data_IF_289615063160
#
_entry.id   IF_289615063160
#
_cell.length_a   1.000
_cell.length_b   1.000
_cell.length_c   1.000
_cell.angle_alpha   90.00
_cell.angle_beta   90.00
_cell.angle_gamma   90.00
#
_symmetry.space_group_name_H-M   'P 1'
#
loop_
_entity.id
_entity.type
_entity.pdbx_description
1 polymer ?
#
# COMPACT_ATOMS: atom_id res chain seq x y z
N UNK A 1 -0.78 -6.55 21.58
CA UNK A 1 -1.92 -7.54 20.95
C UNK A 1 -1.36 -7.71 19.62
N UNK A 2 -1.20 -9.28 19.41
CA UNK A 2 -1.13 -9.55 17.99
C UNK A 2 -1.72 -8.65 16.85
N UNK A 3 -1.26 -8.00 16.00
CA UNK A 3 -1.72 -7.11 15.14
C UNK A 3 -1.33 -7.38 13.79
N UNK A 4 -0.79 -9.23 14.06
CA UNK A 4 -0.61 -10.20 12.70
C UNK A 4 -1.55 -11.47 12.66
N UNK A 5 -2.51 -10.84 12.91
CA UNK A 5 -3.71 -12.46 11.96
C UNK A 5 -5.11 -11.68 10.92
N UNK A 6 -4.94 -10.26 10.83
CA UNK A 6 -5.42 -10.45 9.54
C UNK A 6 -5.02 -10.56 8.32
N UNK A 7 -5.81 -11.25 7.21
CA UNK A 7 -5.99 -11.57 5.91
C UNK A 7 -7.47 -10.37 5.10
N UNK A 8 -7.36 -9.93 4.24
CA UNK A 8 -8.29 -9.27 3.74
C UNK A 8 -9.34 -9.96 2.77
N UNK A 9 -10.43 -10.11 2.56
CA UNK A 9 -11.44 -11.19 2.94
C UNK A 9 -12.90 -10.39 3.05
N UNK A 10 -13.62 -11.14 3.33
CA UNK A 10 -14.83 -11.29 3.41
C UNK A 10 -14.84 -10.88 4.64
N UNK A 11 -14.58 -10.77 5.77
CA UNK A 11 -13.85 -9.94 7.22
C UNK A 11 -14.02 -8.75 7.27
N UNK A 12 -13.74 -8.21 5.78
CA UNK A 12 -12.77 -6.47 5.50
C UNK A 12 -14.65 -5.75 5.26
N UNK A 13 -15.46 -6.33 5.20
CA UNK A 13 -16.85 -6.31 5.20
C UNK A 13 -17.12 -5.92 6.17
N UNK A 14 -17.77 -7.10 6.63
CA UNK A 14 -18.01 -6.88 8.54
C UNK A 14 -17.29 -5.69 9.31
N UNK A 15 -16.27 -5.32 9.19
CA UNK A 15 -15.42 -4.56 9.70
C UNK A 15 -15.38 -3.66 9.50
N UNK A 16 -15.63 -3.18 8.44
CA UNK A 16 -16.16 -1.69 7.72
C UNK A 16 -17.74 -1.54 8.17
N UNK A 17 -18.36 -2.38 8.07
CA UNK A 17 -19.95 -2.56 9.17
C UNK A 17 -20.29 -2.14 10.54
N UNK A 18 -19.08 -3.46 11.20
CA UNK A 18 -19.26 -2.91 12.38
C UNK A 18 -18.51 -1.65 12.60
N UNK A 19 -17.46 -1.07 12.01
CA UNK A 19 -16.89 -0.01 12.34
C UNK A 19 -17.77 1.56 12.07
N UNK A 20 -18.90 1.25 11.42
CA UNK A 20 -20.15 1.77 10.95
C UNK A 20 -19.77 2.85 9.57
N UNK A 21 -18.25 2.46 8.96
CA UNK A 21 -17.79 2.76 7.93
C UNK A 21 -16.77 3.91 8.41
N UNK A 22 -16.15 3.53 9.49
CA UNK A 22 -15.48 4.94 10.04
C UNK A 22 -14.34 4.62 10.63
N UNK A 23 -12.93 4.84 10.44
CA UNK A 23 -11.66 4.21 11.16
C UNK A 23 -11.17 5.29 11.93
N UNK A 24 -11.29 5.82 13.17
CA UNK A 24 -9.71 6.93 13.22
C UNK A 24 -8.78 6.08 14.39
N UNK A 25 -7.46 7.15 13.87
CA UNK A 25 -6.45 7.61 14.69
C UNK A 25 -5.86 9.02 15.10
N UNK A 26 -5.11 8.99 16.82
CA UNK A 26 -4.98 10.19 17.29
C UNK A 26 -3.59 10.18 16.73
N UNK A 27 -3.24 11.09 17.43
CA UNK A 27 -1.43 11.57 18.05
C UNK A 27 -0.77 10.08 18.02
N UNK A 28 -1.19 9.62 18.73
CA UNK A 28 -0.57 8.71 20.07
C UNK A 28 -0.61 7.48 19.22
N UNK A 29 -1.83 6.77 17.98
CA UNK A 29 -1.36 6.19 17.24
C UNK A 29 -0.56 6.64 15.80
N UNK A 30 -0.39 7.76 15.28
CA UNK A 30 0.38 8.12 14.50
C UNK A 30 1.66 7.43 14.92
N UNK A 31 1.93 7.79 15.83
CA UNK A 31 3.39 7.35 16.19
C UNK A 31 3.37 6.17 16.82
N UNK A 32 2.67 5.08 17.02
CA UNK A 32 3.25 3.92 17.04
C UNK A 32 2.99 3.20 15.26
N UNK A 33 2.49 3.85 14.03
CA UNK A 33 2.65 3.63 12.91
C UNK A 33 4.25 4.13 12.53
N UNK A 34 4.65 5.10 13.28
CA UNK A 34 5.92 5.49 12.91
C UNK A 34 6.81 4.52 13.13
N UNK A 35 6.79 4.33 14.26
CA UNK A 35 7.47 3.20 14.90
C UNK A 35 7.52 1.99 14.20
N UNK A 36 6.20 1.46 14.03
CA UNK A 36 6.52 0.40 13.33
C UNK A 36 6.66 -0.05 12.04
N UNK A 37 6.10 1.46 10.93
CA UNK A 37 6.54 1.19 9.52
C UNK A 37 7.59 2.10 8.80
N UNK A 38 8.07 3.26 9.88
CA UNK A 38 9.19 3.67 9.10
C UNK A 38 10.59 3.67 9.67
N UNK A 39 10.31 3.37 11.23
CA UNK A 39 11.83 3.23 11.74
C UNK A 39 12.11 1.67 11.29
N UNK A 40 11.05 0.93 11.29
CA UNK A 40 11.51 -0.60 10.97
C UNK A 40 11.28 -0.55 9.60
N UNK A 41 11.40 0.38 8.34
CA UNK A 41 11.10 -0.18 7.07
C UNK A 41 12.09 -1.26 7.04
N UNK A 42 11.64 -2.26 6.03
CA UNK A 42 12.87 -2.47 5.15
C UNK A 42 13.71 -2.14 4.64
N UNK A 43 13.58 -1.67 3.76
CA UNK A 43 14.50 -0.84 3.05
C UNK A 43 15.29 -0.06 4.22
N UNK A 44 15.45 -0.45 4.94
CA UNK A 44 16.23 1.02 6.37
C UNK A 44 15.26 1.89 6.71
N UNK A 45 15.24 2.79 8.06
CA UNK A 45 14.80 3.82 8.75
C UNK A 45 14.55 4.95 7.75
N UNK A 46 13.67 5.45 7.64
CA UNK A 46 13.44 6.42 7.20
C UNK A 46 13.12 7.78 7.92
N UNK A 47 14.65 8.66 8.25
CA UNK A 47 14.72 9.64 9.71
C UNK A 47 13.52 10.68 9.35
N UNK A 48 13.58 11.40 8.16
CA UNK A 48 12.86 12.70 7.89
C UNK A 48 11.62 12.47 8.05
N UNK A 49 10.96 11.36 7.38
CA UNK A 49 9.68 11.14 7.10
C UNK A 49 9.14 10.71 8.71
N UNK A 50 9.76 10.38 9.51
CA UNK A 50 9.89 9.67 10.90
C UNK A 50 9.50 11.48 11.81
N UNK A 51 10.28 12.32 11.91
CA UNK A 51 10.00 13.74 12.11
C UNK A 51 8.91 14.37 11.78
N UNK A 52 8.82 13.95 10.51
CA UNK A 52 7.43 14.62 9.99
C UNK A 52 6.14 13.98 10.93
N UNK A 53 6.33 12.68 10.86
CA UNK A 53 5.31 12.00 12.02
C UNK A 53 4.93 12.59 12.96
N UNK A 54 6.71 13.07 13.48
CA UNK A 54 6.29 13.55 15.43
C UNK A 54 5.89 14.45 15.61
N UNK A 55 5.71 15.56 14.53
CA UNK A 55 5.43 17.04 14.28
C UNK A 55 4.05 16.77 13.90
N UNK A 56 3.45 16.26 13.10
CA UNK A 56 2.06 16.53 12.26
C UNK A 56 1.03 16.24 12.40
N UNK A 57 1.19 15.93 13.66
CA UNK A 57 -0.71 16.10 14.34
C UNK A 57 -0.27 16.97 15.59
N UNK A 58 -1.20 17.72 16.42
CA UNK A 58 -1.19 18.15 17.42
C UNK A 58 -2.11 17.43 18.46
N UNK A 59 -2.15 17.49 20.15
CA UNK A 59 -3.25 16.92 20.71
C UNK A 59 -4.53 17.51 20.19
N UNK A 60 -5.34 16.47 20.01
CA UNK A 60 -6.65 16.63 20.31
C UNK A 60 -7.12 16.47 18.16
N UNK A 61 -6.22 16.22 17.53
CA UNK A 61 -5.85 16.39 16.28
C UNK A 61 -6.10 14.53 15.96
N UNK A 62 -7.30 14.06 15.07
CA UNK A 62 -8.42 12.98 14.70
C UNK A 62 -8.40 12.93 12.87
N UNK A 63 -7.84 11.40 12.75
CA UNK A 63 -7.38 11.47 11.48
C UNK A 63 -8.50 10.19 11.61
N UNK A 64 -9.45 10.71 10.55
CA UNK A 64 -10.68 9.84 10.36
C UNK A 64 -10.65 9.15 8.74
N UNK A 65 -10.62 7.75 8.46
CA UNK A 65 -11.01 7.36 6.91
C UNK A 65 -12.76 7.03 7.25
N UNK A 66 -13.28 7.64 6.45
CA UNK A 66 -14.80 7.28 6.06
C UNK A 66 -14.82 6.30 4.93
N UNK A 67 -16.16 5.26 5.37
CA UNK A 67 -16.87 4.72 4.11
C UNK A 67 -18.02 5.04 3.12
N UNK A 68 -18.13 5.35 2.36
CA UNK A 68 -19.72 6.10 2.02
C UNK A 68 -20.07 5.90 0.51
N UNK A 69 -21.47 6.35 0.39
CA UNK A 69 -21.51 6.93 -0.88
C UNK A 69 -21.62 8.21 -1.11
N UNK A 70 -20.74 8.60 -2.29
CA UNK A 70 -20.23 9.85 -2.72
C UNK A 70 -20.99 10.07 -3.45
N UNK A 71 -21.88 11.33 -4.21
CA UNK A 71 -22.35 11.32 -5.14
C UNK A 71 -23.12 10.71 -5.89
N UNK A 72 -24.20 9.95 -5.13
CA UNK A 72 -25.59 9.26 -5.76
C UNK A 72 -26.04 9.65 -6.58
N UNK A 73 -26.34 8.75 -7.25
CA UNK A 73 -26.93 8.72 -8.64
C UNK A 73 -28.27 7.65 -8.93
N UNK A 74 -29.25 8.54 -9.74
CA UNK A 74 -30.43 7.87 -9.77
C UNK A 74 -30.49 6.48 -10.57
N UNK A 75 -29.29 6.25 -11.01
CA UNK A 75 -29.06 5.17 -12.07
C UNK A 75 -27.72 4.34 -12.12
N UNK A 76 -27.97 3.96 -10.40
CA UNK A 76 -27.32 3.24 -10.06
C UNK A 76 -27.49 1.63 -9.96
N UNK A 77 -28.40 1.07 -10.79
CA UNK A 77 -28.72 -0.53 -11.00
C UNK A 77 -27.33 -0.88 -11.50
N UNK A 78 -26.91 -2.28 -10.93
CA UNK A 78 -26.17 -3.72 -11.16
C UNK A 78 -24.80 -3.42 -12.18
N UNK A 79 -23.68 -2.84 -11.54
CA UNK A 79 -22.79 -3.26 -11.89
C UNK A 79 -22.28 -4.54 -12.03
N UNK A 80 -22.31 -5.03 -13.27
CA UNK A 80 -22.32 -6.13 -13.94
C UNK A 80 -20.87 -6.91 -13.14
N UNK A 81 -19.82 -6.28 -12.44
CA UNK A 81 -18.63 -6.92 -11.63
C UNK A 81 -18.77 -6.89 -10.14
N UNK A 82 -19.75 -6.32 -9.97
CA UNK A 82 -20.39 -6.68 -8.32
C UNK A 82 -19.62 -5.95 -7.66
N UNK A 83 -19.32 -4.46 -7.98
CA UNK A 83 -18.32 -3.21 -7.49
C UNK A 83 -19.61 -2.81 -6.54
N UNK A 84 -19.40 -2.83 -5.04
CA UNK A 84 -20.33 -2.42 -4.48
C UNK A 84 -19.70 -0.25 -4.40
N UNK A 85 -20.80 0.61 -4.76
CA UNK A 85 -21.06 1.47 -4.96
C UNK A 85 -20.56 2.42 -3.71
N UNK A 86 -19.26 3.05 -3.45
CA UNK A 86 -18.47 3.43 -2.54
C UNK A 86 -17.39 4.18 -2.76
N UNK A 87 -17.27 5.00 -1.91
CA UNK A 87 -16.04 5.43 -1.95
C UNK A 87 -15.33 5.65 -0.52
N UNK A 88 -13.93 5.70 -0.37
CA UNK A 88 -13.09 5.83 0.38
C UNK A 88 -12.33 6.87 0.69
N UNK A 89 -12.39 7.89 1.99
CA UNK A 89 -11.76 9.35 2.22
C UNK A 89 -11.06 9.33 3.36
N UNK A 90 -10.00 10.03 3.71
CA UNK A 90 -9.44 10.58 4.61
C UNK A 90 -9.72 11.65 5.08
N UNK A 91 -9.78 12.00 5.89
CA UNK A 91 -10.33 13.19 6.54
C UNK A 91 -9.24 13.70 7.91
N UNK A 92 -8.66 14.92 7.87
CA UNK A 92 -8.22 15.12 8.78
C UNK A 92 -9.05 16.44 9.36
N UNK A 93 -9.29 16.01 11.30
CA UNK A 93 -10.07 16.64 11.68
C UNK A 93 -8.80 17.40 13.06
N UNK A 94 -8.99 18.54 12.71
CA UNK A 94 -8.08 19.68 13.71
C UNK A 94 -9.01 20.02 15.28
N UNK A 95 -8.20 20.12 16.18
CA UNK A 95 -9.28 19.93 17.51
C UNK A 95 -10.01 20.92 17.56
N UNK A 96 -9.51 21.88 16.77
CA UNK A 96 -10.98 23.19 16.64
C UNK A 96 -12.21 22.65 15.80
N UNK A 97 -12.39 21.35 15.26
CA UNK A 97 -13.42 21.16 14.78
C UNK A 97 -13.30 21.70 13.11
N UNK A 98 -12.11 21.96 12.47
CA UNK A 98 -11.76 22.05 11.08
C UNK A 98 -11.88 20.76 10.29
N UNK A 99 -12.19 20.56 9.06
CA UNK A 99 -12.18 19.26 8.50
C UNK A 99 -11.40 19.27 7.27
N UNK A 100 -10.55 18.69 7.03
CA UNK A 100 -9.59 18.65 5.67
C UNK A 100 -9.71 17.40 5.06
N UNK A 101 -10.24 17.10 3.73
CA UNK A 101 -9.74 15.97 2.85
C UNK A 101 -8.57 16.26 2.38
N UNK A 102 -7.74 14.69 2.90
CA UNK A 102 -6.79 14.01 2.69
C UNK A 102 -6.48 13.46 1.15
N UNK A 103 -7.29 12.72 0.97
CA UNK A 103 -7.39 11.83 -0.23
C UNK A 103 -8.66 11.12 -0.60
N UNK A 104 -9.17 10.70 -1.48
CA UNK A 104 -10.46 10.15 -1.83
C UNK A 104 -10.16 9.09 -2.70
N UNK A 105 -10.59 7.18 -2.89
CA UNK A 105 -10.91 6.83 -3.99
C UNK A 105 -12.26 6.29 -3.65
N UNK A 106 -12.90 5.83 -5.19
CA UNK A 106 -13.44 5.07 -5.49
C UNK A 106 -13.76 4.66 -7.02
N UNK A 107 -14.93 4.24 -7.55
CA UNK A 107 -15.21 3.59 -8.83
C UNK A 107 -14.63 4.46 -9.77
N UNK A 108 -14.52 5.44 -9.94
CA UNK A 108 -14.44 6.73 -11.08
C UNK A 108 -12.92 6.81 -10.42
N UNK A 109 -12.06 6.45 -9.96
CA UNK A 109 -10.65 6.71 -9.90
C UNK A 109 -9.94 5.95 -10.81
N UNK A 110 -8.88 6.57 -11.39
CA UNK A 110 -8.41 5.75 -12.75
C UNK A 110 -7.80 4.64 -12.30
N UNK A 111 -7.24 3.58 -12.40
CA UNK A 111 -6.12 2.48 -12.34
C UNK A 111 -4.87 3.28 -12.22
N UNK A 112 -4.02 2.63 -11.33
CA UNK A 112 -2.55 2.87 -11.45
C UNK A 112 -1.93 2.48 -13.05
N UNK A 113 -0.87 3.55 -13.76
CA UNK A 113 -0.99 3.37 -14.85
C UNK A 113 0.45 2.11 -14.80
N UNK A 114 0.94 1.98 -16.09
CA UNK A 114 1.79 0.64 -15.91
C UNK A 114 3.27 1.05 -15.72
N UNK A 115 3.35 2.36 -15.31
CA UNK A 115 4.60 2.70 -15.26
C UNK A 115 4.96 3.00 -13.65
N UNK A 116 3.73 3.01 -12.90
CA UNK A 116 3.61 3.13 -11.45
C UNK A 116 3.54 1.45 -11.15
N UNK A 117 3.23 0.53 -12.16
CA UNK A 117 2.49 -0.79 -11.97
C UNK A 117 4.38 -1.97 -11.90
N UNK A 118 4.95 -1.29 -12.72
CA UNK A 118 5.83 -1.61 -12.96
C UNK A 118 7.35 -0.67 -11.71
N UNK A 119 7.33 -0.11 -11.52
CA UNK A 119 8.07 0.65 -10.52
C UNK A 119 7.00 -0.09 -9.42
N UNK A 120 6.25 -0.28 -8.45
CA UNK A 120 5.43 -1.28 -7.37
C UNK A 120 6.54 -2.56 -7.64
N UNK A 121 6.28 -3.13 -8.68
CA UNK A 121 7.17 -4.62 -9.21
C UNK A 121 8.72 -4.55 -8.65
N UNK A 122 8.81 -3.59 -9.47
CA UNK A 122 10.68 -3.47 -9.12
C UNK A 122 10.73 -3.16 -7.34
N UNK A 123 10.24 -2.64 -6.82
CA UNK A 123 10.24 -2.48 -5.46
C UNK A 123 10.04 -3.45 -4.89
N UNK A 124 9.02 -4.51 -4.77
CA UNK A 124 8.80 -5.32 -4.22
C UNK A 124 9.47 -6.74 -4.57
N UNK A 125 10.22 -6.68 -5.94
CA UNK A 125 10.88 -7.49 -5.83
C UNK A 125 12.43 -7.30 -5.20
N UNK A 126 12.87 -5.84 -5.14
CA UNK A 126 13.84 -5.31 -4.39
C UNK A 126 14.18 -5.54 -2.68
N UNK A 127 12.49 -5.19 -2.59
CA UNK A 127 12.43 -5.81 -0.82
C UNK A 127 12.32 -7.26 -0.61
N UNK A 128 12.05 -8.28 -1.58
CA UNK A 128 11.55 -9.71 -1.48
C UNK A 128 13.16 -10.29 -1.32
N UNK A 129 14.09 -9.81 -2.60
CA UNK A 129 15.46 -9.71 -2.33
C UNK A 129 16.47 -9.52 -1.42
N UNK A 130 16.14 -8.07 -0.31
CA UNK A 130 16.32 -7.80 0.92
C UNK A 130 16.20 -8.98 1.98
N UNK A 131 15.00 -9.79 1.61
CA UNK A 131 14.52 -10.72 2.80
C UNK A 131 15.41 -12.06 3.15
N UNK A 132 15.51 -12.64 1.44
CA UNK A 132 16.22 -13.86 1.24
C UNK A 132 17.54 -13.66 1.20
N UNK A 133 18.21 -12.58 1.62
CA UNK A 133 19.49 -12.36 2.02
C UNK A 133 19.62 -12.66 3.49
N UNK A 134 18.67 -11.78 4.13
CA UNK A 134 18.66 -11.25 5.34
C UNK A 134 18.68 -13.31 5.80
N UNK A 135 17.61 -13.56 5.61
CA UNK A 135 17.52 -15.21 6.29
C UNK A 135 19.01 -16.17 5.92
N UNK A 136 19.21 -15.87 4.59
CA UNK A 136 20.18 -16.56 4.68
C UNK A 136 21.93 -16.56 5.51
N UNK A 137 21.82 -15.05 5.63
CA UNK A 137 22.92 -14.66 6.81
C UNK A 137 22.86 -15.21 7.95
N UNK A 138 21.41 -15.18 8.58
CA UNK A 138 21.15 -15.65 10.05
C UNK A 138 21.07 -17.30 10.35
N UNK A 139 20.89 -18.14 8.62
CA UNK A 139 21.10 -19.08 8.35
C UNK A 139 22.81 -19.57 8.44
N UNK A 140 23.59 -18.58 7.76
CA UNK A 140 24.81 -18.37 7.69
C UNK A 140 25.65 -18.62 9.55
N UNK A 141 25.06 -17.75 10.06
CA UNK A 141 25.56 -17.29 11.32
C UNK A 141 25.47 -18.82 12.44
N UNK A 142 24.28 -19.01 12.11
CA UNK A 142 23.75 -20.86 13.00
C UNK A 142 24.96 -21.90 12.70
N UNK A 143 24.95 -21.65 11.18
CA UNK A 143 25.95 -22.81 10.86
C UNK A 143 27.17 -22.53 10.75
N UNK A 144 27.71 -21.54 11.21
CA UNK A 144 28.91 -21.10 12.04
C UNK A 144 28.98 -21.57 13.19
N UNK A 145 28.41 -21.16 14.55
CA UNK A 145 27.66 -21.82 15.48
C UNK A 145 27.86 -23.57 15.21
N UNK A 146 27.38 -24.08 14.79
CA UNK A 146 27.65 -25.42 14.66
C UNK A 146 29.03 -26.31 13.32
N UNK A 147 30.01 -26.13 13.42
CA UNK A 147 31.06 -25.79 12.60
C UNK A 147 31.21 -26.35 11.12
N UNK A 148 30.13 -25.97 10.12
CA UNK A 148 30.05 -26.10 8.98
C UNK A 148 30.53 -24.53 8.19
N UNK A 149 31.40 -25.04 7.21
CA UNK A 149 31.80 -23.69 6.64
C UNK A 149 30.68 -23.29 5.47
N UNK A 150 30.66 -21.93 5.86
CA UNK A 150 29.52 -20.75 4.97
C UNK A 150 30.51 -20.97 3.56
N UNK A 151 28.95 -21.68 2.94
CA UNK A 151 28.96 -21.52 1.39
C UNK A 151 28.47 -20.05 0.94
N UNK A 152 29.38 -19.07 0.90
CA UNK A 152 28.71 -17.90 0.18
C UNK A 152 27.73 -17.84 -0.91
N UNK A 153 26.66 -17.51 -1.03
CA UNK A 153 25.68 -17.09 -1.99
C UNK A 153 26.11 -16.25 -2.93
N UNK A 154 25.75 -16.49 -4.15
CA UNK A 154 25.56 -15.40 -5.41
C UNK A 154 24.58 -14.37 -4.41
N UNK A 155 24.90 -13.09 -4.30
CA UNK A 155 24.22 -11.74 -4.08
C UNK A 155 23.44 -11.24 -5.49
N UNK A 156 22.27 -12.32 -5.82
CA UNK A 156 21.72 -11.39 -7.26
C UNK A 156 20.74 -10.43 -6.85
N UNK A 157 21.29 -9.36 -6.91
CA UNK A 157 20.52 -8.40 -7.13
C UNK A 157 19.16 -8.20 -8.12
N UNK A 158 18.37 -8.42 -8.04
CA UNK A 158 17.43 -8.67 -8.99
C UNK A 158 17.39 -7.35 -9.87
N UNK A 159 17.13 -8.21 -11.18
CA UNK A 159 17.58 -7.05 -12.04
C UNK A 159 15.83 -6.09 -12.40
N UNK A 160 16.02 -4.97 -12.94
CA UNK A 160 14.58 -4.30 -12.90
C UNK A 160 14.52 -4.52 -14.27
N UNK A 161 12.70 -4.46 -14.23
CA UNK A 161 12.22 -4.33 -15.26
C UNK A 161 12.05 -3.39 -16.25
N UNK A 162 12.27 -2.45 -17.51
CA UNK A 162 12.58 -1.75 -18.00
C UNK A 162 11.30 -1.00 -17.18
N UNK A 163 10.83 0.48 -16.70
CA UNK A 163 10.12 1.54 -16.37
C UNK A 163 8.81 1.78 -18.12
N UNK A 164 8.03 1.40 -18.27
CA UNK A 164 7.20 1.99 -19.39
C UNK A 164 6.97 3.59 -19.18
N UNK A 165 7.19 4.15 -20.72
CA UNK A 165 7.27 6.14 -20.64
C UNK A 165 6.26 6.63 -19.66
N UNK A 166 6.51 7.17 -18.93
CA UNK A 166 5.56 7.75 -17.96
C UNK A 166 4.67 8.66 -18.70
N UNK A 167 2.98 8.58 -18.36
CA UNK A 167 2.24 9.47 -19.26
C UNK A 167 2.40 10.66 -17.98
N UNK A 168 2.02 11.57 -19.40
CA UNK A 168 1.64 12.88 -18.66
C UNK A 168 0.83 13.35 -18.13
N UNK A 169 0.41 13.97 -16.48
CA UNK A 169 -0.41 14.02 -15.52
C UNK A 169 -1.57 14.73 -16.77
N UNK A 170 -3.00 14.49 -16.79
CA UNK A 170 -4.17 15.15 -17.39
C UNK A 170 -4.05 16.36 -16.62
N UNK A 171 -4.09 17.61 -17.20
CA UNK A 171 -3.75 18.84 -17.01
C UNK A 171 -4.94 19.24 -15.94
N UNK A 172 -4.68 19.21 -14.62
CA UNK A 172 -5.60 19.00 -13.52
C UNK A 172 -6.28 20.27 -12.85
N UNK A 173 -7.25 20.67 -13.19
CA UNK A 173 -8.00 22.10 -12.80
C UNK A 173 -7.91 22.05 -11.00
N UNK A 174 -7.02 21.00 -10.15
CA UNK A 174 -6.84 20.89 -8.75
C UNK A 174 -6.18 20.16 -8.16
N UNK A 175 -6.19 20.62 -6.97
CA UNK A 175 -4.93 19.73 -6.09
C UNK A 175 -5.43 18.26 -6.29
N UNK A 176 -4.59 17.37 -6.91
CA UNK A 176 -4.86 16.00 -7.32
C UNK A 176 -5.13 15.44 -5.84
N UNK A 177 -6.23 14.85 -5.36
CA UNK A 177 -6.80 14.07 -3.89
C UNK A 177 -6.79 12.45 -3.80
N UNK A 178 -6.69 12.16 -5.52
CA UNK A 178 -6.59 10.65 -5.82
C UNK A 178 -5.69 10.11 -4.99
N UNK A 179 -6.19 8.51 -4.20
CA UNK A 179 -5.29 7.79 -4.28
C UNK A 179 -5.00 6.53 -4.96
N UNK A 180 -4.42 5.39 -4.97
CA UNK A 180 -4.27 4.33 -5.71
C UNK A 180 -6.04 3.83 -5.47
N UNK A 181 -6.25 3.27 -6.53
CA UNK A 181 -7.67 2.31 -6.64
C UNK A 181 -7.40 0.98 -5.56
N UNK A 182 -6.43 0.43 -5.33
CA UNK A 182 -6.12 -0.71 -4.34
C UNK A 182 -6.95 -0.15 -3.30
N UNK A 183 -7.29 0.65 -2.64
CA UNK A 183 -7.68 1.02 -1.42
C UNK A 183 -9.29 1.52 -1.89
N UNK A 184 -9.93 1.44 -2.78
CA UNK A 184 -11.17 1.73 -2.79
C UNK A 184 -12.13 0.47 -2.01
N UNK A 185 -13.51 0.64 -1.48
CA UNK A 185 -14.31 -0.39 -1.06
C UNK A 185 -14.22 -1.72 -2.24
N UNK A 186 -14.47 -1.38 -3.06
CA UNK A 186 -14.81 -2.42 -4.19
C UNK A 186 -13.48 -2.90 -3.76
N UNK A 187 -12.06 -2.76 -3.84
CA UNK A 187 -10.88 -4.05 -3.85
C UNK A 187 -10.73 -4.60 -2.10
N UNK A 188 -11.15 -3.87 -1.39
CA UNK A 188 -11.15 -3.91 0.05
C UNK A 188 -12.02 -5.11 0.35
N UNK A 189 -13.83 -4.99 -0.41
CA UNK A 189 -14.33 -6.44 -0.16
C UNK A 189 -14.23 -7.36 -0.69
N UNK A 190 -13.62 -7.52 -2.26
CA UNK A 190 -12.67 -8.66 -2.50
C UNK A 190 -11.54 -9.04 -2.93
N UNK A 191 -10.92 -8.09 -1.84
CA UNK A 191 -9.53 -8.69 -1.62
C UNK A 191 -9.51 -10.18 -1.20
N UNK A 192 -8.54 -11.19 -2.00
CA UNK A 192 -8.32 -12.15 -1.65
C UNK A 192 -7.51 -12.92 -0.50
N UNK A 193 -7.16 -13.58 0.34
CA UNK A 193 -6.81 -13.66 1.19
C UNK A 193 -4.90 -14.01 1.31
N UNK A 194 -4.45 -13.47 0.00
CA UNK A 194 -3.28 -13.83 -0.44
C UNK A 194 -2.41 -12.23 -1.31
N UNK A 195 -3.08 -11.42 -0.35
CA UNK A 195 -2.78 -10.25 -1.11
C UNK A 195 -2.46 -9.09 0.09
N UNK A 196 -1.14 -8.58 -0.41
CA UNK A 196 -0.65 -8.09 1.04
C UNK A 196 -0.82 -6.51 -0.04
N UNK A 197 -0.77 -5.37 0.83
CA UNK A 197 0.20 -3.98 0.85
C UNK A 197 1.16 -3.34 1.12
N UNK A 198 1.17 -2.08 0.28
CA UNK A 198 2.53 -1.49 0.47
C UNK A 198 2.26 -0.36 0.12
N UNK A 199 2.58 0.84 1.17
CA UNK A 199 2.55 1.96 0.97
C UNK A 199 4.27 2.35 0.41
N UNK A 200 4.20 2.64 -0.26
CA UNK A 200 5.85 4.31 -1.02
C UNK A 200 5.74 5.12 0.38
N UNK A 201 6.97 4.76 1.24
CA UNK A 201 7.67 5.81 1.93
C UNK A 201 8.78 7.20 1.58
N UNK A 202 8.78 6.52 0.00
CA UNK A 202 9.74 7.71 -0.56
C UNK A 202 8.97 8.89 -0.31
N UNK A 203 9.61 10.25 0.16
CA UNK A 203 8.76 11.60 0.21
C UNK A 203 8.49 11.79 -0.67
N UNK A 204 8.61 11.29 -2.06
CA UNK A 204 8.07 12.07 -3.82
C UNK A 204 7.14 11.27 -3.92
N UNK A 205 5.85 11.90 -3.99
CA UNK A 205 4.71 11.68 -4.00
C UNK A 205 4.47 11.25 -5.52
N UNK A 206 3.69 10.41 -6.26
CA UNK A 206 3.21 10.06 -8.02
C UNK A 206 3.16 11.19 -8.13
N UNK A 207 2.84 12.37 -8.12
CA UNK A 207 2.11 13.74 -8.77
C UNK A 207 3.09 14.23 -9.50
N UNK A 208 4.62 14.21 -8.75
CA UNK A 208 5.71 14.36 -8.69
C UNK A 208 6.62 13.83 -9.94
N UNK A 209 7.33 14.82 -10.98
CA UNK A 209 8.27 13.96 -12.34
C UNK A 209 9.56 13.36 -11.54
N UNK A 210 9.92 13.54 -10.24
CA UNK A 210 10.98 13.10 -9.75
C UNK A 210 10.88 11.88 -9.18
N UNK A 211 9.48 11.28 -9.00
CA UNK A 211 8.69 9.98 -8.46
C UNK A 211 9.50 8.73 -9.69
N UNK A 212 9.88 9.10 -10.55
CA UNK A 212 10.13 7.72 -11.20
C UNK A 212 11.37 7.60 -10.98
N UNK A 213 12.50 8.58 -10.95
CA UNK A 213 13.59 8.80 -10.83
C UNK A 213 14.40 7.95 -9.37
N UNK A 214 13.46 8.39 -8.41
CA UNK A 214 13.19 8.41 -6.86
C UNK A 214 12.53 6.28 -6.71
N UNK A 215 13.64 5.94 -5.87
CA UNK A 215 13.56 4.49 -5.23
C UNK A 215 12.64 4.83 -4.58
N UNK A 216 11.43 3.73 -4.27
CA UNK A 216 10.32 3.41 -3.56
C UNK A 216 11.15 2.78 -2.48
N UNK A 217 10.88 3.28 -0.94
CA UNK A 217 10.71 2.70 0.28
C UNK A 217 9.37 2.08 0.80
N UNK A 218 9.66 0.90 0.18
CA UNK A 218 8.26 0.30 0.75
C UNK A 218 8.12 -0.13 2.46
N UNK A 219 6.95 0.38 2.92
CA UNK A 219 6.90 -0.52 3.82
C UNK A 219 6.63 -2.19 3.69
N UNK A 220 6.76 -2.64 5.44
CA UNK A 220 6.62 -4.03 5.35
C UNK A 220 5.12 -4.40 4.80
N UNK A 221 4.90 -5.84 4.45
CA UNK A 221 3.62 -5.98 4.04
C UNK A 221 2.79 -5.53 5.04
N UNK A 222 1.19 -5.44 4.45
CA UNK A 222 0.85 -5.32 5.86
C UNK A 222 -0.68 -5.57 5.30
N UNK A 223 -1.80 -5.01 5.67
CA UNK A 223 -3.48 -5.31 5.67
C UNK A 223 -4.06 -4.25 5.43
N UNK A 224 -5.18 -4.12 4.38
CA UNK A 224 -6.07 -3.50 3.96
C UNK A 224 -5.95 -2.40 4.77
N UNK A 225 -6.35 -1.87 5.67
CA UNK A 225 -6.85 -1.26 7.06
C UNK A 225 -5.39 -0.52 7.63
N UNK A 226 -4.02 -0.85 7.76
CA UNK A 226 -3.25 -0.29 8.19
C UNK A 226 -2.75 0.33 6.81
N UNK A 227 -2.76 0.52 5.35
CA UNK A 227 -2.24 0.86 4.42
C UNK A 227 -3.27 2.14 4.46
N UNK A 228 -4.51 2.11 4.82
CA UNK A 228 -5.92 3.06 4.46
C UNK A 228 -5.11 4.20 5.56
N UNK A 229 -4.70 3.35 6.99
CA UNK A 229 -4.14 4.57 7.92
C UNK A 229 -2.94 5.26 7.53
N UNK A 230 -1.91 4.25 7.35
CA UNK A 230 -0.93 4.53 6.65
C UNK A 230 -0.38 5.52 6.06
N UNK A 231 -0.95 5.46 4.56
CA UNK A 231 -1.17 6.24 3.87
C UNK A 231 -1.83 7.79 4.11
N UNK A 232 -2.79 7.63 5.03
CA UNK A 232 -3.42 8.96 5.36
C UNK A 232 -2.46 9.50 5.93
N UNK A 233 -2.01 9.30 7.09
CA UNK A 233 -0.97 9.57 7.85
C UNK A 233 0.39 9.85 7.13
N UNK A 234 1.00 9.58 6.07
CA UNK A 234 1.93 9.79 4.90
C UNK A 234 1.43 11.16 4.16
N UNK A 235 -0.19 11.10 3.80
CA UNK A 235 -0.26 12.27 3.33
C UNK A 235 -0.58 13.56 3.85
N UNK A 236 -0.79 13.57 5.35
CA UNK A 236 -0.36 14.22 5.74
C UNK A 236 1.12 14.69 6.09
N UNK A 237 1.57 14.00 6.25
CA UNK A 237 3.42 14.51 6.50
C UNK A 237 3.97 15.10 5.64
N UNK A 238 3.79 14.25 3.78
CA UNK A 238 3.92 15.19 2.68
C UNK A 238 3.20 16.14 2.05
N UNK A 239 2.29 15.99 2.76
CA UNK A 239 1.05 17.09 1.61
C UNK A 239 0.65 16.54 0.39
N UNK A 240 1.15 15.29 0.39
CA UNK A 240 0.07 14.60 -1.35
C UNK A 240 0.49 12.55 -1.22
N UNK A 241 -0.88 12.32 -1.29
CA UNK A 241 -1.06 10.55 -1.30
C UNK A 241 0.27 9.86 -1.88
N UNK A 242 0.25 9.13 -1.11
CA UNK A 242 1.88 8.28 -1.65
C UNK A 242 1.42 7.45 -2.65
N UNK A 243 2.25 6.68 -3.68
CA UNK A 243 1.92 5.51 -4.10
C UNK A 243 1.69 4.25 -3.02
N UNK A 244 0.43 3.63 -3.55
CA UNK A 244 0.04 2.83 -2.66
C UNK A 244 -0.50 1.32 -3.33
N UNK A 245 0.23 0.25 -3.45
CA UNK A 245 -0.71 -0.72 -4.34
C UNK A 245 -0.66 -2.24 -3.56
N UNK A 246 -1.46 -3.08 -4.05
CA UNK A 246 -1.64 -4.13 -3.46
C UNK A 246 -1.00 -5.67 -4.39
N UNK A 247 -0.10 -6.49 -3.36
CA UNK A 247 0.50 -7.58 -4.58
C UNK A 247 -0.79 -8.90 -3.82
N UNK A 248 -0.90 -9.69 -5.11
CA UNK A 248 -1.75 -10.51 -5.12
C UNK A 248 -0.69 -12.05 -5.96
N UNK A 249 -0.38 -12.96 -5.19
CA UNK A 249 0.56 -13.95 -5.16
C UNK A 249 -0.11 -15.66 -5.18
N UNK A 250 0.40 -16.37 -6.09
CA UNK A 250 -0.21 -17.76 -5.71
C UNK A 250 0.13 -17.95 -4.24
N UNK A 251 -0.28 -19.24 -3.92
CA UNK A 251 0.28 -19.56 -2.54
C UNK A 251 1.81 -20.55 -2.96
N UNK A 252 2.04 -21.05 -4.28
CA UNK A 252 2.88 -22.10 -4.74
C UNK A 252 4.18 -21.21 -5.10
N UNK A 253 4.18 -19.86 -5.31
CA UNK A 253 5.25 -19.26 -5.29
C UNK A 253 5.49 -18.25 -4.45
N UNK A 254 4.64 -18.26 -3.26
CA UNK A 254 4.95 -17.51 -2.00
C UNK A 254 6.50 -17.13 -1.74
N UNK A 255 6.86 -16.01 -1.51
CA UNK A 255 8.12 -15.82 -0.99
C UNK A 255 9.34 -16.09 -2.18
N UNK A 256 8.92 -16.82 -3.24
CA UNK A 256 9.83 -16.83 -4.76
C UNK A 256 9.74 -15.66 -5.49
N UNK A 257 11.14 -15.59 -5.76
CA UNK A 257 11.69 -14.44 -6.72
C UNK A 257 10.68 -14.00 -8.00
N UNK A 258 9.54 -13.24 -8.30
CA UNK A 258 8.62 -13.50 -9.38
C UNK A 258 9.40 -12.71 -10.58
N UNK A 259 9.49 -13.51 -11.67
CA UNK A 259 9.72 -13.17 -12.73
C UNK A 259 9.07 -12.02 -13.81
N UNK A 260 7.52 -11.79 -13.76
CA UNK A 260 6.84 -10.84 -14.04
C UNK A 260 5.46 -10.61 -13.22
N UNK A 261 5.15 -9.48 -13.81
CA UNK A 261 3.84 -9.25 -13.53
C UNK A 261 2.65 -9.11 -13.93
N UNK A 262 1.41 -9.21 -13.46
CA UNK A 262 0.15 -8.82 -14.72
C UNK A 262 -0.04 -7.53 -13.76
N UNK A 263 -0.84 -6.76 -14.40
CA UNK A 263 -2.11 -5.46 -13.80
C UNK A 263 -3.74 -5.95 -13.58
N UNK A 264 -4.18 -5.82 -12.34
CA UNK A 264 -5.88 -5.67 -12.13
C UNK A 264 -6.31 -4.32 -11.23
N UNK A 265 -7.59 -3.63 -12.35
CA UNK A 265 -7.96 -2.86 -11.51
C UNK A 265 -8.52 -3.41 -10.25
N UNK A 266 -9.06 -4.56 -10.40
CA UNK A 266 -9.97 -5.15 -8.97
C UNK A 266 -9.53 -6.23 -8.82
N UNK A 267 -9.38 -6.52 -7.37
CA UNK A 267 -9.15 -7.83 -6.63
C UNK A 267 -10.38 -8.88 -6.95
N UNK A 268 -10.89 -9.26 -7.70
CA UNK A 268 -12.41 -10.43 -7.90
C UNK A 268 -11.35 -11.64 -7.68
N UNK A 269 -10.61 -12.67 -6.81
CA UNK A 269 -10.01 -13.47 -6.53
C UNK A 269 -10.16 -14.57 -7.69
N UNK A 270 -11.25 -14.99 -8.13
CA UNK A 270 -11.64 -15.83 -9.06
C UNK A 270 -11.43 -15.18 -10.55
N UNK A 271 -10.87 -13.87 -10.93
CA UNK A 271 -10.56 -14.14 -12.28
C UNK A 271 -9.43 -13.37 -12.39
N UNK A 272 -8.37 -13.03 -11.50
CA UNK A 272 -7.49 -12.62 -11.73
C UNK A 272 -6.50 -14.21 -11.19
N UNK A 273 -6.07 -14.11 -12.34
CA UNK A 273 -5.11 -15.31 -12.73
C UNK A 273 -3.78 -14.71 -12.51
N UNK A 274 -3.34 -15.57 -11.71
CA UNK A 274 -1.52 -15.69 -11.63
C UNK A 274 -0.81 -16.24 -12.54
N UNK A 275 0.01 -15.72 -13.04
CA UNK A 275 0.66 -16.64 -14.13
C UNK A 275 1.99 -17.65 -13.49
N UNK A 276 2.49 -18.62 -13.57
CA UNK A 276 2.90 -19.85 -13.24
C UNK A 276 4.45 -18.52 -13.27
N UNK A 277 5.08 -18.81 -11.26
CA UNK A 277 6.20 -17.50 -11.37
C UNK A 277 6.23 -16.09 -11.32
N UNK A 278 4.56 -15.62 -11.36
CA UNK A 278 4.18 -14.65 -11.86
C UNK A 278 3.69 -13.74 -10.13
N UNK A 279 3.25 -12.18 -10.29
CA UNK A 279 2.70 -11.77 -9.25
C UNK A 279 1.29 -11.06 -10.15
N UNK A 280 0.14 -9.95 -9.45
CA UNK A 280 -0.79 -9.27 -9.96
C UNK A 280 -0.35 -8.17 -8.99
N UNK A 281 -0.29 -6.72 -9.45
CA UNK A 281 -0.28 -5.75 -8.82
C UNK A 281 -1.80 -5.17 -9.24
N UNK A 282 -2.15 -4.37 -7.93
CA UNK A 282 -3.63 -4.19 -7.96
C UNK A 282 -3.34 -2.63 -7.27
N UNK A 283 -3.85 -2.03 -8.58
CA UNK A 283 -3.80 -0.33 -8.00
C UNK A 283 -4.74 0.41 -9.13
#
# INVERSE_FOLDING_TARGET
>A
MDRMSFIPGAPAREAIENASGRIFTTRIGALDYADEFILKCPSGPQPLLYQLFLAMLSDGDELEIKFGLRDPTNTEEDDPAGELIGHTWALLKDANGGEKLLWEVGRKTAPISDADAAKAFNAYRQLLGTYQHQQQEQQAEQAHTHGMMPISPPTQIPTNIPLPTPSPPPPSAGPVRSISRALSPSNLYFAAGVMFYFVDLSMVPPSRPEFYHTPLHLSRPMQAFDALLLSALVTVAIGAPPLVFAVLQGNEGLGEMPGSFGRAVYARAPDCRVMEGGVVIVG
#
